data_IF_412141808675
#
_entry.id   IF_412141808675
#
_cell.length_a   1.000
_cell.length_b   1.000
_cell.length_c   1.000
_cell.angle_alpha   90.00
_cell.angle_beta   90.00
_cell.angle_gamma   90.00
#
_symmetry.space_group_name_H-M   'P 1'
#
loop_
_entity.id
_entity.type
_entity.pdbx_description
1 polymer ?
#
# COMPACT_ATOMS: atom_id res chain seq x y z
N UNK A 1 0.51 14.46 -6.05
CA UNK A 1 0.28 13.50 -4.69
C UNK A 1 0.89 14.44 -3.89
N UNK A 2 0.08 14.99 -2.69
CA UNK A 2 0.41 15.56 -1.12
C UNK A 2 0.59 14.48 -0.39
N UNK A 3 2.35 14.32 0.33
CA UNK A 3 2.39 13.37 0.97
C UNK A 3 2.08 13.89 2.38
N UNK A 4 1.81 14.58 2.80
CA UNK A 4 0.93 15.32 4.31
C UNK A 4 2.47 14.76 4.83
N UNK A 5 3.44 15.23 4.81
CA UNK A 5 4.54 14.85 5.49
C UNK A 5 4.84 13.20 5.94
N UNK A 6 4.53 12.51 4.86
CA UNK A 6 5.15 11.08 4.76
C UNK A 6 5.94 11.01 3.69
N UNK A 7 7.21 10.19 4.14
CA UNK A 7 7.79 10.09 2.80
C UNK A 7 7.17 10.31 1.03
N UNK A 8 7.94 10.46 0.40
CA UNK A 8 7.74 10.63 -0.94
C UNK A 8 7.72 8.97 -1.51
N UNK A 9 6.50 8.21 -1.97
CA UNK A 9 6.24 6.88 -2.66
C UNK A 9 6.63 6.95 -3.57
N UNK A 10 6.98 5.45 -4.62
CA UNK A 10 6.93 5.51 -5.71
C UNK A 10 5.45 5.34 -5.82
N UNK A 11 5.63 5.88 -7.56
CA UNK A 11 3.67 5.62 -8.03
C UNK A 11 3.97 4.01 -9.01
N UNK A 12 3.15 3.56 -8.91
CA UNK A 12 3.02 2.21 -10.08
C UNK A 12 4.34 1.57 -10.63
N UNK A 13 4.57 1.50 -9.24
CA UNK A 13 6.01 0.76 -9.15
C UNK A 13 5.90 -0.57 -9.50
N UNK A 14 6.61 -1.60 -10.38
CA UNK A 14 6.94 -2.80 -10.67
C UNK A 14 7.84 -3.54 -9.38
N UNK A 15 7.40 -4.62 -8.69
CA UNK A 15 7.69 -5.63 -7.80
C UNK A 15 8.09 -6.39 -7.57
N UNK A 16 9.26 -7.13 -8.25
CA UNK A 16 9.86 -8.25 -7.74
C UNK A 16 10.49 -8.96 -6.78
N UNK A 17 10.42 -10.54 -6.74
CA UNK A 17 10.80 -10.80 -5.49
C UNK A 17 12.33 -10.79 -5.68
N UNK A 18 12.69 -11.56 -4.38
CA UNK A 18 14.58 -11.49 -4.83
C UNK A 18 15.26 -12.72 -6.19
N UNK A 19 14.24 -13.50 -6.20
CA UNK A 19 14.10 -14.77 -7.68
C UNK A 19 14.27 -13.75 -8.90
N UNK A 20 13.90 -12.33 -8.98
CA UNK A 20 13.43 -11.48 -10.28
C UNK A 20 11.54 -11.93 -10.60
N UNK A 21 11.16 -12.96 -9.90
CA UNK A 21 9.80 -12.90 -10.20
C UNK A 21 9.23 -11.67 -9.97
N UNK A 22 8.40 -11.42 -11.07
CA UNK A 22 7.23 -10.33 -11.02
C UNK A 22 6.14 -10.69 -10.19
N UNK A 23 6.06 -9.71 -9.10
CA UNK A 23 5.09 -9.90 -8.11
C UNK A 23 3.65 -9.08 -8.07
N UNK A 24 4.03 -7.80 -8.26
CA UNK A 24 2.64 -7.14 -8.63
C UNK A 24 3.16 -5.57 -9.16
N UNK A 25 2.15 -4.80 -9.60
CA UNK A 25 2.38 -3.24 -9.47
C UNK A 25 1.78 -2.62 -8.39
N UNK A 26 2.68 -1.98 -7.89
CA UNK A 26 1.48 -0.98 -6.65
C UNK A 26 1.43 -0.02 -7.17
N UNK A 27 0.13 0.86 -6.73
CA UNK A 27 -0.33 1.93 -6.77
C UNK A 27 0.68 3.25 -6.53
N UNK A 28 0.69 2.87 -4.77
CA UNK A 28 2.37 3.76 -4.08
C UNK A 28 2.81 2.52 -3.18
N UNK A 29 4.41 3.19 -3.46
CA UNK A 29 5.15 2.19 -3.28
C UNK A 29 6.63 2.72 -2.03
N UNK A 30 6.24 2.81 -0.61
CA UNK A 30 7.14 3.23 0.47
C UNK A 30 8.41 2.23 0.30
N UNK A 31 9.14 2.18 -0.75
CA UNK A 31 9.99 1.99 -1.07
C UNK A 31 11.19 1.54 0.28
N UNK A 32 11.83 2.05 1.10
CA UNK A 32 12.61 1.81 2.26
C UNK A 32 11.92 1.21 3.43
N UNK A 33 10.33 1.56 3.51
CA UNK A 33 9.78 0.82 4.73
C UNK A 33 9.08 -0.35 3.94
N UNK A 34 9.01 -0.90 2.27
CA UNK A 34 8.23 -2.39 2.36
C UNK A 34 6.82 -2.16 2.40
N UNK A 35 6.67 -0.82 2.30
CA UNK A 35 4.62 -0.37 2.38
C UNK A 35 4.03 -0.21 1.26
N UNK A 36 3.38 -1.42 0.82
CA UNK A 36 2.43 -0.62 -0.57
C UNK A 36 0.93 -0.30 -0.28
N UNK A 37 0.23 0.43 -0.93
CA UNK A 37 -0.78 0.89 -1.04
C UNK A 37 -1.60 0.48 -2.59
N UNK A 38 -2.43 -0.07 -2.01
CA UNK A 38 -3.60 -0.75 -3.46
C UNK A 38 -4.71 -0.04 -3.45
N UNK A 39 -5.51 0.72 -4.22
CA UNK A 39 -6.50 1.35 -4.69
C UNK A 39 -7.69 0.21 -4.90
N UNK A 40 -9.14 -0.44 -4.08
CA UNK A 40 -9.76 -1.19 -4.57
C UNK A 40 -11.01 -0.76 -4.73
N UNK A 41 -11.32 -0.56 -6.15
CA UNK A 41 -12.62 0.12 -6.41
C UNK A 41 -13.47 -0.69 -6.42
N UNK A 42 -14.64 -0.44 -6.32
CA UNK A 42 -15.98 -1.34 -6.04
C UNK A 42 -16.31 -2.59 -7.13
N UNK A 43 -15.42 -2.17 -8.44
CA UNK A 43 -15.74 -3.31 -9.56
C UNK A 43 -15.33 -4.32 -8.86
N UNK A 44 -14.46 -4.42 -8.21
CA UNK A 44 -13.69 -6.19 -7.93
C UNK A 44 -14.34 -6.95 -7.10
N UNK A 45 -15.38 -6.45 -6.36
CA UNK A 45 -15.96 -7.12 -5.81
C UNK A 45 -16.82 -8.93 -6.22
N UNK A 46 -16.97 -8.87 -7.82
CA UNK A 46 -18.52 -9.39 -8.40
C UNK A 46 -16.92 -10.60 -9.20
N UNK A 47 -16.06 -10.55 -9.67
CA UNK A 47 -14.92 -11.57 -10.14
C UNK A 47 -14.42 -12.26 -8.31
N UNK A 48 -14.91 -13.41 -8.85
CA UNK A 48 -13.98 -14.66 -7.86
C UNK A 48 -12.83 -15.04 -8.61
N UNK A 49 -12.49 -15.03 -9.81
CA UNK A 49 -10.93 -15.54 -10.07
C UNK A 49 -10.07 -13.98 -9.88
N UNK A 50 -10.59 -13.29 -10.22
CA UNK A 50 -9.58 -11.57 -9.74
C UNK A 50 -9.71 -11.97 -8.30
N UNK A 51 -10.40 -12.31 -7.30
CA UNK A 51 -10.46 -12.33 -5.85
C UNK A 51 -9.39 -13.05 -5.02
N UNK A 52 -9.54 -14.40 -6.28
CA UNK A 52 -8.42 -15.44 -5.47
C UNK A 52 -7.50 -14.88 -5.97
N UNK A 53 -6.93 -14.65 -7.41
CA UNK A 53 -5.28 -13.88 -7.70
C UNK A 53 -5.39 -12.73 -6.95
N UNK A 54 -5.83 -12.03 -6.13
CA UNK A 54 -5.68 -11.16 -5.38
C UNK A 54 -5.08 -11.47 -3.74
N UNK A 55 -5.72 -12.19 -3.60
CA UNK A 55 -5.58 -13.05 -2.43
C UNK A 55 -4.00 -13.92 -2.73
N UNK A 56 -3.86 -14.15 -3.16
CA UNK A 56 -2.56 -15.03 -4.07
C UNK A 56 -1.24 -14.35 -3.99
N UNK A 57 -1.14 -13.17 -4.95
CA UNK A 57 -0.54 -11.84 -5.18
C UNK A 57 -0.27 -11.27 -3.31
N UNK A 58 -1.41 -11.10 -3.02
CA UNK A 58 -0.64 -10.64 -1.26
C UNK A 58 0.05 -11.45 -0.63
N UNK A 59 -0.48 -12.33 -0.62
CA UNK A 59 0.73 -13.61 0.07
C UNK A 59 1.90 -13.80 -0.74
N UNK A 60 2.14 -13.44 -1.52
CA UNK A 60 2.77 -14.01 -2.11
C UNK A 60 4.40 -12.32 -1.49
N UNK A 61 4.06 -11.31 -1.74
CA UNK A 61 4.40 -9.99 -1.51
C UNK A 61 4.72 -10.14 -0.51
N UNK A 62 3.96 -10.13 0.87
CA UNK A 62 4.22 -10.49 2.38
C UNK A 62 4.80 -11.32 2.45
N UNK A 63 5.14 -13.06 2.30
CA UNK A 63 5.98 -13.83 2.28
C UNK A 63 7.36 -13.09 2.02
N UNK A 64 7.50 -11.97 1.05
CA UNK A 64 8.72 -11.19 0.74
C UNK A 64 9.35 -10.30 2.05
N UNK A 65 8.47 -10.29 2.63
CA UNK A 65 8.55 -9.36 4.07
C UNK A 65 8.19 -7.94 3.55
N UNK A 66 7.23 -7.94 2.59
CA UNK A 66 6.63 -6.41 2.31
C UNK A 66 4.87 -6.37 3.10
N UNK A 67 4.67 -5.35 3.10
CA UNK A 67 3.50 -5.26 3.18
C UNK A 67 2.41 -4.85 2.71
N UNK A 68 0.79 -5.08 2.25
CA UNK A 68 -0.30 -4.60 1.72
C UNK A 68 -1.41 -3.62 2.52
N UNK A 69 -1.70 -2.29 2.09
CA UNK A 69 -2.21 -1.69 2.64
C UNK A 69 -3.35 -1.83 1.71
N UNK A 70 -4.44 -1.99 2.11
CA UNK A 70 -5.68 -2.18 0.51
C UNK A 70 -6.73 -0.75 0.99
N UNK A 71 -6.97 0.28 0.13
CA UNK A 71 -7.38 1.77 0.25
C UNK A 71 -9.43 1.39 -0.52
N UNK A 72 -9.98 1.95 0.25
CA UNK A 72 -10.88 1.97 -0.78
C UNK A 72 -11.88 3.19 -0.51
N UNK A 73 -12.70 3.21 -1.62
CA UNK A 73 -13.27 4.74 -1.54
C UNK A 73 -13.57 5.48 -0.29
N UNK A 74 -14.11 4.89 1.21
CA UNK A 74 -14.42 5.89 2.47
C UNK A 74 -13.05 5.97 2.87
N UNK A 75 -11.79 4.87 2.69
CA UNK A 75 -10.81 5.50 3.26
C UNK A 75 -10.35 7.15 2.97
N UNK A 76 -10.94 6.96 1.50
CA UNK A 76 -10.15 8.64 0.83
C UNK A 76 -11.40 9.90 1.42
N UNK A 77 -12.39 9.36 1.62
CA UNK A 77 -13.48 10.39 2.31
C UNK A 77 -12.82 10.38 3.82
N UNK A 78 -12.15 9.79 4.78
CA UNK A 78 -11.73 10.01 6.07
C UNK A 78 -9.80 10.11 5.87
N UNK A 79 -9.25 11.23 5.01
CA UNK A 79 -7.85 11.09 4.74
C UNK A 79 -7.01 11.18 5.78
N UNK A 80 -7.50 12.24 6.75
CA UNK A 80 -6.90 12.19 8.02
C UNK A 80 -6.52 11.12 9.00
N UNK A 81 -7.36 10.15 8.58
CA UNK A 81 -7.63 8.72 9.26
C UNK A 81 -6.87 7.69 8.25
N UNK A 82 -6.47 7.83 7.02
CA UNK A 82 -6.05 6.82 6.26
C UNK A 82 -4.38 7.42 6.70
N UNK A 83 -4.19 8.64 6.45
CA UNK A 83 -2.60 9.21 6.74
C UNK A 83 -2.26 8.88 8.21
N UNK A 84 -2.92 8.72 8.92
CA UNK A 84 -2.53 8.15 10.41
C UNK A 84 -2.57 6.71 10.56
N UNK A 85 -3.18 5.42 9.80
CA UNK A 85 -2.99 4.89 9.52
C UNK A 85 -1.75 3.76 8.49
N UNK A 86 -1.31 4.80 7.69
CA UNK A 86 -0.14 4.24 6.75
C UNK A 86 1.42 5.41 7.76
N UNK A 87 1.23 6.27 8.59
CA UNK A 87 2.33 6.83 9.47
C UNK A 87 2.38 5.59 10.33
N UNK A 88 1.42 5.26 10.69
CA UNK A 88 1.85 3.74 11.73
C UNK A 88 2.18 2.60 11.29
N UNK A 89 1.85 2.00 9.89
CA UNK A 89 2.42 1.22 9.46
C UNK A 89 3.92 1.60 9.29
N UNK A 90 4.14 2.86 8.59
CA UNK A 90 5.26 3.05 8.15
C UNK A 90 6.50 3.12 9.55
N UNK A 91 5.88 3.63 10.50
CA UNK A 91 6.81 3.75 12.24
C UNK A 91 6.96 2.32 12.19
N UNK A 92 6.30 1.25 12.13
CA UNK A 92 6.15 -0.32 12.69
C UNK A 92 7.68 -0.63 11.71
N UNK A 93 7.70 0.15 10.70
CA UNK A 93 8.54 -0.38 9.88
C UNK A 93 9.96 0.33 9.39
N UNK A 94 10.21 1.47 10.76
CA UNK A 94 11.69 2.19 10.94
C UNK A 94 11.33 3.57 10.81
N UNK A 95 10.08 4.07 10.11
CA UNK A 95 9.60 6.11 10.21
C UNK A 95 9.60 6.08 11.23
N UNK A 96 10.91 7.39 11.55
CA UNK A 96 10.58 8.15 12.86
C UNK A 96 9.98 9.64 12.46
N UNK A 97 9.61 9.72 11.29
CA UNK A 97 9.01 10.76 11.07
C UNK A 97 6.87 11.47 11.70
N UNK A 98 6.25 12.69 11.24
CA UNK A 98 5.10 12.81 11.68
C UNK A 98 4.32 12.78 10.30
N UNK A 99 3.46 12.89 10.25
CA UNK A 99 2.13 13.59 9.36
C UNK A 99 2.37 14.97 9.83
N UNK A 100 2.09 15.58 8.89
CA UNK A 100 0.85 16.91 8.59
C UNK A 100 0.32 16.88 9.46
N UNK A 101 -0.64 17.63 10.58
CA UNK A 101 -2.12 17.88 10.68
C UNK A 101 -2.63 18.01 9.70
N UNK A 102 -3.83 17.37 9.04
CA UNK A 102 -4.20 17.88 8.00
C UNK A 102 -5.38 19.12 8.63
N UNK A 103 -5.40 20.59 7.81
CA UNK A 103 -6.18 21.10 8.34
C UNK A 103 -7.75 21.50 8.54
#
# INVERSE_FOLDING_TARGET
MVTNGLPQPLVNENIFAASGRFLCRADLYFKQFGELLEYEGDQHRTDQRQWRRDLTRTADVESEGLHVTRVNADDLRQESQLVARIARNLSRRGWCGSPRRAQ
#
